data_IF_194755527617
#
_entry.id   IF_194755527617
#
_cell.length_a   1.000
_cell.length_b   1.000
_cell.length_c   1.000
_cell.angle_alpha   90.00
_cell.angle_beta   90.00
_cell.angle_gamma   90.00
#
_symmetry.space_group_name_H-M   'P 1'
#
loop_
_entity.id
_entity.type
_entity.pdbx_description
1 polymer ?
#
# COMPACT_ATOMS: atom_id res chain seq x y z
N UNK A 1 -8.08 -3.29 -12.67
CA UNK A 1 -6.77 -3.55 -12.66
C UNK A 1 -5.79 -2.51 -12.30
N UNK A 2 -4.81 -2.62 -11.08
CA UNK A 2 -4.21 -1.47 -10.51
C UNK A 2 -2.99 -1.23 -11.48
N UNK A 3 -3.07 0.14 -11.35
CA UNK A 3 -1.83 0.79 -12.02
C UNK A 3 -0.91 1.38 -11.54
N UNK A 4 0.23 1.20 -11.23
CA UNK A 4 1.56 1.72 -10.59
C UNK A 4 1.39 3.37 -10.88
N UNK A 5 1.96 3.86 -9.52
CA UNK A 5 1.86 5.59 -9.98
C UNK A 5 0.46 6.42 -9.79
N UNK A 6 -0.02 5.49 -9.41
CA UNK A 6 -1.86 5.79 -9.55
C UNK A 6 -2.24 5.91 -7.92
N UNK A 7 -3.28 6.30 -7.37
CA UNK A 7 -3.52 6.77 -5.73
C UNK A 7 -5.06 6.35 -5.63
N UNK A 8 -5.21 5.58 -4.75
CA UNK A 8 -6.48 4.60 -4.28
C UNK A 8 -7.21 5.43 -3.03
N UNK A 9 -7.77 5.16 -3.12
CA UNK A 9 -8.74 4.91 -1.70
C UNK A 9 -9.71 3.27 -1.45
N UNK A 10 -8.63 2.75 0.34
CA UNK A 10 -8.92 2.07 0.34
C UNK A 10 -10.63 1.90 1.09
N UNK A 11 -10.82 0.34 0.93
CA UNK A 11 -12.15 0.26 1.56
C UNK A 11 -11.79 -0.20 3.26
N UNK A 12 -12.89 0.66 3.60
CA UNK A 12 -12.47 0.44 5.03
C UNK A 12 -13.07 -1.49 5.66
N UNK A 13 -13.49 -2.04 4.83
CA UNK A 13 -13.53 -2.95 4.82
C UNK A 13 -11.93 -3.92 5.29
N UNK A 14 -11.21 -3.63 4.83
CA UNK A 14 -9.84 -3.71 4.78
C UNK A 14 -9.21 -3.68 6.19
N UNK A 15 -9.55 -2.46 6.94
CA UNK A 15 -9.53 -2.29 8.80
C UNK A 15 -10.12 -2.85 9.38
N UNK A 16 -11.32 -3.55 8.91
CA UNK A 16 -11.97 -4.00 9.85
C UNK A 16 -11.77 -5.97 9.69
N UNK A 17 -10.82 -6.41 8.65
CA UNK A 17 -10.49 -7.89 7.93
C UNK A 17 -9.00 -7.98 9.30
N UNK A 18 -8.20 -6.82 9.02
CA UNK A 18 -7.22 -6.33 9.35
C UNK A 18 -7.22 -5.95 10.65
N UNK A 19 -7.71 -5.95 11.88
CA UNK A 19 -7.39 -5.00 12.85
C UNK A 19 -6.47 -5.06 13.76
N UNK A 20 -5.50 -3.65 13.35
CA UNK A 20 -4.26 -3.52 14.24
C UNK A 20 -4.25 -2.51 14.73
N UNK A 21 -3.68 -2.37 16.30
CA UNK A 21 -3.84 -0.70 16.82
C UNK A 21 -3.01 0.05 16.18
N UNK A 22 -1.83 0.20 15.25
CA UNK A 22 -1.15 0.83 14.73
C UNK A 22 -1.49 1.01 13.12
N UNK A 23 -2.11 0.15 12.61
CA UNK A 23 -3.15 0.40 11.50
C UNK A 23 -4.06 1.40 11.53
N UNK A 24 -3.54 2.70 10.70
CA UNK A 24 -4.48 3.71 10.81
C UNK A 24 -5.44 3.76 9.67
N UNK A 25 -6.92 3.47 9.88
CA UNK A 25 -7.97 3.77 8.83
C UNK A 25 -7.74 4.72 8.15
N UNK A 26 -8.92 4.88 7.17
CA UNK A 26 -8.93 5.59 5.81
C UNK A 26 -9.38 6.95 6.29
N UNK A 27 -9.64 7.59 7.26
CA UNK A 27 -10.06 8.70 7.77
C UNK A 27 -11.64 8.90 7.06
N UNK A 28 -12.67 8.10 7.40
CA UNK A 28 -13.71 8.42 6.32
C UNK A 28 -13.71 8.36 4.56
N UNK A 29 -12.73 7.75 3.75
CA UNK A 29 -12.05 7.18 2.83
C UNK A 29 -12.09 8.71 2.13
N UNK A 30 -11.23 9.22 2.88
CA UNK A 30 -10.75 10.91 2.55
C UNK A 30 -8.91 10.35 1.92
N UNK A 31 -8.47 9.67 2.63
CA UNK A 31 -6.85 9.26 2.97
C UNK A 31 -6.33 8.47 1.40
N UNK A 32 -5.74 9.37 0.65
CA UNK A 32 -5.49 8.60 -0.55
C UNK A 32 -4.21 7.77 -0.30
N UNK A 33 -3.84 6.57 -0.66
CA UNK A 33 -3.08 5.67 -0.60
C UNK A 33 -2.32 5.52 -2.60
N UNK A 34 -0.77 5.85 -2.22
CA UNK A 34 0.08 5.63 -3.40
C UNK A 34 -0.01 4.64 -3.84
N UNK A 35 -0.28 4.24 -4.71
CA UNK A 35 0.39 2.29 -5.35
C UNK A 35 1.77 2.46 -5.66
N UNK A 36 2.65 1.61 -4.85
CA UNK A 36 3.85 1.95 -5.26
C UNK A 36 4.82 0.83 -5.97
N UNK A 37 3.96 -0.68 -5.59
CA UNK A 37 4.39 -1.90 -6.29
C UNK A 37 3.68 -3.35 -5.96
N UNK A 38 3.53 -4.16 -7.31
CA UNK A 38 3.03 -4.92 -6.89
C UNK A 38 4.30 -6.40 -6.53
N UNK A 39 4.30 -6.33 -5.80
CA UNK A 39 4.95 -7.52 -5.34
C UNK A 39 5.61 -8.84 -6.23
N UNK A 40 6.62 -9.16 -6.86
CA UNK A 40 6.88 -10.04 -8.02
C UNK A 40 6.74 -11.59 -7.75
N UNK A 41 6.90 -12.01 -6.31
CA UNK A 41 6.57 -13.16 -5.81
C UNK A 41 5.22 -13.64 -5.66
N UNK A 42 4.03 -12.38 -5.86
CA UNK A 42 3.21 -13.00 -5.14
C UNK A 42 2.21 -12.04 -5.87
N UNK A 43 1.83 -11.76 -7.41
CA UNK A 43 1.58 -10.91 -8.22
C UNK A 43 -0.40 -10.67 -7.38
N UNK A 44 -0.60 -11.73 -6.63
CA UNK A 44 -2.28 -10.67 -6.55
C UNK A 44 -1.78 -9.91 -5.15
N UNK A 45 -0.55 -9.29 -4.35
CA UNK A 45 -0.14 -8.38 -3.58
C UNK A 45 -0.13 -7.19 -4.15
N UNK A 46 -0.24 -6.54 -3.68
CA UNK A 46 -0.05 -4.86 -3.77
C UNK A 46 0.46 -4.25 -3.08
N UNK A 47 1.45 -2.98 -2.56
CA UNK A 47 2.04 -2.63 -1.75
C UNK A 47 1.52 -0.70 -1.89
N UNK A 48 1.48 -0.33 -0.75
CA UNK A 48 0.31 1.33 -0.92
C UNK A 48 1.31 2.16 0.69
N UNK A 49 1.18 3.07 -0.26
CA UNK A 49 1.59 4.06 0.92
C UNK A 49 0.71 5.29 1.21
N UNK A 50 0.38 5.37 2.31
CA UNK A 50 -0.28 5.84 2.82
C UNK A 50 0.22 7.41 2.79
N UNK A 51 -0.49 8.41 2.33
CA UNK A 51 -0.18 10.24 2.62
C UNK A 51 -0.81 10.77 3.93
N UNK A 52 -0.30 12.13 4.36
CA UNK A 52 -0.50 12.75 5.18
C UNK A 52 -0.55 13.94 4.87
N UNK A 53 -1.34 14.76 5.08
CA UNK A 53 -1.35 16.26 5.05
C UNK A 53 -0.75 16.98 6.39
N UNK A 54 0.28 16.06 7.39
CA UNK A 54 1.11 16.91 8.66
C UNK A 54 2.01 17.25 8.11
N UNK A 55 2.28 17.99 7.41
CA UNK A 55 4.03 18.55 6.92
C UNK A 55 4.65 18.84 7.77
N UNK A 56 4.05 19.66 8.82
CA UNK A 56 5.48 20.53 9.14
C UNK A 56 5.64 19.37 10.61
N UNK A 57 4.96 18.52 11.02
CA UNK A 57 5.27 17.21 11.99
C UNK A 57 6.40 16.23 10.98
N UNK A 58 6.14 15.78 10.16
CA UNK A 58 7.09 15.01 9.59
C UNK A 58 8.29 15.69 8.92
N UNK A 59 8.28 17.09 8.42
CA UNK A 59 9.50 17.90 8.22
C UNK A 59 10.16 18.12 9.46
N UNK A 60 9.95 18.33 10.45
CA UNK A 60 10.41 18.34 11.42
C UNK A 60 11.48 17.26 12.23
N UNK A 61 10.67 15.97 11.66
CA UNK A 61 11.01 14.58 11.73
C UNK A 61 12.77 14.10 10.79
N UNK A 62 12.14 14.51 9.62
CA UNK A 62 13.32 14.26 8.50
C UNK A 62 14.39 15.20 8.78
N UNK A 63 14.18 16.71 9.07
CA UNK A 63 15.26 17.40 9.52
C UNK A 63 16.05 17.17 10.61
N UNK A 64 15.59 16.52 11.75
CA UNK A 64 16.30 15.97 13.09
C UNK A 64 17.05 14.72 12.45
N UNK A 65 16.77 13.90 11.77
CA UNK A 65 17.50 12.82 11.49
C UNK A 65 18.53 12.97 10.65
N UNK A 66 18.46 13.97 9.79
CA UNK A 66 19.33 14.80 8.43
C UNK A 66 20.73 15.29 9.42
N UNK A 67 20.02 16.33 9.98
CA UNK A 67 21.19 16.54 11.19
C UNK A 67 21.76 15.77 11.64
N UNK A 68 22.02 13.94 11.84
CA UNK A 68 22.52 13.67 12.29
C UNK A 68 23.67 12.65 11.63
N UNK A 69 23.26 13.23 10.08
CA UNK A 69 24.22 12.82 8.93
C UNK A 69 23.82 11.59 8.48
N UNK A 70 22.24 11.53 8.62
CA UNK A 70 21.73 10.01 8.20
C UNK A 70 20.45 10.80 7.50
N UNK A 71 20.59 9.74 6.02
CA UNK A 71 19.31 9.87 5.18
C UNK A 71 17.42 9.63 6.04
N UNK A 72 16.62 10.37 5.60
CA UNK A 72 15.42 9.93 5.50
C UNK A 72 14.95 9.07 4.50
N UNK A 73 14.83 7.34 4.56
CA UNK A 73 14.17 6.87 3.86
C UNK A 73 12.86 6.68 4.43
N UNK A 74 12.18 6.87 5.11
CA UNK A 74 11.02 5.99 5.79
C UNK A 74 10.38 7.45 5.84
N UNK A 75 10.34 8.43 4.94
CA UNK A 75 9.11 9.72 4.86
C UNK A 75 9.46 10.65 3.64
N UNK A 76 9.18 11.19 3.02
CA UNK A 76 9.21 11.41 1.51
C UNK A 76 8.18 13.13 1.85
N UNK A 77 8.65 14.19 1.38
CA UNK A 77 7.74 15.01 1.14
C UNK A 77 7.55 15.43 -0.29
N UNK A 78 6.74 15.82 -0.94
CA UNK A 78 6.77 16.52 -2.05
C UNK A 78 5.30 17.28 -3.05
N UNK A 79 5.30 17.78 -3.60
CA UNK A 79 4.18 18.53 -4.17
C UNK A 79 3.32 17.27 -4.80
N UNK A 80 2.47 16.99 -4.21
CA UNK A 80 0.77 16.11 -5.28
C UNK A 80 -0.24 17.34 -5.80
N UNK A 81 0.03 17.54 -7.13
CA UNK A 81 -1.16 18.39 -7.27
C UNK A 81 -1.89 19.57 -6.91
N UNK A 82 -0.18 20.44 -6.85
CA UNK A 82 -0.03 21.92 -6.29
C UNK A 82 -0.74 21.61 -4.83
N UNK A 83 0.11 20.81 -3.70
CA UNK A 83 -0.63 20.66 -2.34
C UNK A 83 1.06 19.54 -2.08
N UNK A 84 1.66 20.06 -0.87
CA UNK A 84 2.72 19.32 -0.28
C UNK A 84 1.81 17.69 0.31
N UNK A 85 2.14 16.83 0.23
CA UNK A 85 1.87 16.13 1.33
C UNK A 85 3.34 14.86 1.48
N UNK A 86 2.75 14.28 2.57
CA UNK A 86 4.11 13.32 3.19
C UNK A 86 3.53 12.25 2.49
N UNK A 87 4.63 11.16 1.77
CA UNK A 87 4.52 9.74 1.66
C UNK A 87 4.72 9.10 3.06
N UNK A 88 4.34 8.10 3.36
CA UNK A 88 4.50 7.69 4.85
C UNK A 88 5.28 6.54 4.39
N UNK A 89 6.54 6.32 3.78
CA UNK A 89 6.82 4.57 3.14
C UNK A 89 6.89 4.28 4.63
N UNK A 90 7.52 5.05 5.85
CA UNK A 90 7.75 3.11 7.50
C UNK A 90 5.97 2.79 7.29
N UNK A 91 5.04 3.47 6.93
CA UNK A 91 3.53 2.75 7.13
C UNK A 91 2.81 2.09 5.89
N UNK A 92 3.77 1.88 5.00
CA UNK A 92 3.30 1.33 3.86
C UNK A 92 2.72 -0.47 4.47
N UNK A 93 1.75 -0.68 3.65
CA UNK A 93 1.00 -2.08 3.47
C UNK A 93 0.52 -2.77 2.83
N UNK A 94 0.84 -4.20 2.73
CA UNK A 94 0.22 -4.81 1.43
C UNK A 94 -1.52 -5.08 1.57
N UNK A 95 -2.03 -4.89 0.11
CA UNK A 95 -3.19 -5.10 0.06
C UNK A 95 -3.29 -6.09 -0.68
N UNK A 96 -5.05 -6.85 -1.60
CA UNK A 96 -5.36 -7.11 -2.56
C UNK A 96 -6.53 -5.96 -3.22
N UNK A 97 -6.15 -6.44 -4.45
CA UNK A 97 -7.18 -5.89 -5.36
C UNK A 97 -8.67 -5.48 -5.00
N UNK A 98 -9.29 -6.66 -4.29
CA UNK A 98 -10.98 -6.60 -3.91
C UNK A 98 -10.61 -5.74 -2.52
N UNK A 99 -9.71 -4.83 -1.95
CA UNK A 99 -10.10 -3.70 -0.67
C UNK A 99 -9.68 -2.40 -1.44
N UNK A 100 -9.51 -2.08 -2.76
CA UNK A 100 -9.56 -1.43 -3.67
C UNK A 100 -11.42 -0.73 -3.74
N UNK A 101 -11.23 0.93 -3.07
CA UNK A 101 -12.77 1.10 -3.28
C UNK A 101 -12.94 1.72 -4.60
N UNK A 102 -12.02 2.44 -5.19
CA UNK A 102 -11.66 3.42 -6.00
C UNK A 102 -10.86 4.15 -5.98
N UNK A 103 -10.51 4.56 -7.34
CA UNK A 103 -9.20 5.54 -7.46
C UNK A 103 -9.64 6.75 -6.86
N UNK A 104 -8.27 7.62 -6.53
CA UNK A 104 -8.58 8.80 -5.66
C UNK A 104 -8.17 9.82 -6.89
N UNK A 105 -9.65 10.67 -6.86
CA UNK A 105 -9.76 11.90 -8.30
C UNK A 105 -9.61 13.15 -7.70
N UNK A 106 -9.62 14.12 -8.13
CA UNK A 106 -8.86 15.39 -7.92
C UNK A 106 -9.43 16.20 -9.12
N UNK A 107 -11.55 16.73 -9.24
CA UNK A 107 -12.23 17.07 -9.75
C UNK A 107 -12.18 16.21 -11.01
N UNK A 108 -12.80 14.67 -10.81
CA UNK A 108 -13.29 13.83 -11.74
C UNK A 108 -11.74 13.31 -12.28
N UNK A 109 -10.85 13.50 -11.93
CA UNK A 109 -9.87 13.39 -12.80
C UNK A 109 -8.80 12.08 -12.24
N UNK A 110 -8.36 11.31 -12.41
CA UNK A 110 -7.52 10.21 -11.51
C UNK A 110 -6.12 10.87 -11.28
N UNK A 111 -5.86 10.77 -10.19
CA UNK A 111 -4.73 11.42 -9.89
C UNK A 111 -3.45 10.06 -10.05
N UNK A 112 -2.91 10.92 -10.54
CA UNK A 112 -0.93 10.33 -10.98
C UNK A 112 0.01 10.90 -10.92
N UNK A 113 0.89 10.11 -10.49
CA UNK A 113 2.47 10.60 -9.87
C UNK A 113 3.28 11.16 -11.65
N UNK A 114 3.08 12.56 -11.88
CA UNK A 114 4.16 11.92 -13.29
C UNK A 114 5.34 12.48 -13.13
N UNK A 115 5.84 12.84 -12.17
CA UNK A 115 7.49 13.26 -12.56
C UNK A 115 8.16 11.91 -12.10
N UNK A 116 9.11 12.13 -13.13
CA UNK A 116 10.05 10.79 -13.16
C UNK A 116 10.99 10.23 -12.03
N UNK A 117 11.82 11.67 -11.47
CA UNK A 117 12.34 11.91 -10.36
C UNK A 117 12.16 11.57 -8.89
N UNK A 118 10.40 12.19 -8.91
CA UNK A 118 10.26 12.00 -7.26
C UNK A 118 9.45 10.37 -7.82
N UNK A 119 9.20 10.05 -8.74
CA UNK A 119 8.86 8.48 -9.16
C UNK A 119 10.40 7.57 -8.54
N UNK A 120 11.24 7.64 -9.02
CA UNK A 120 12.75 7.31 -8.79
C UNK A 120 12.84 6.85 -7.61
N UNK A 121 13.13 8.30 -7.10
CA UNK A 121 13.02 8.70 -5.49
C UNK A 121 11.81 7.56 -4.51
N UNK A 122 10.49 7.94 -4.65
CA UNK A 122 10.29 6.19 -4.37
C UNK A 122 10.44 5.63 -4.29
N UNK A 123 10.62 4.94 -5.07
CA UNK A 123 10.87 3.78 -5.59
C UNK A 123 12.03 3.27 -4.77
N UNK A 124 12.90 3.96 -5.03
CA UNK A 124 14.28 3.75 -3.94
C UNK A 124 13.86 3.53 -2.49
N UNK A 125 13.44 4.53 -2.07
CA UNK A 125 12.86 4.51 -0.54
C UNK A 125 12.17 3.00 -0.63
N UNK A 126 11.06 3.14 -1.22
CA UNK A 126 10.32 1.94 -0.87
C UNK A 126 10.76 0.56 -0.72
N UNK A 127 11.75 0.31 -2.09
CA UNK A 127 12.77 -0.30 -2.28
C UNK A 127 13.28 -1.20 -0.34
N UNK A 128 14.24 -0.20 -0.18
CA UNK A 128 14.60 -0.10 1.09
C UNK A 128 14.04 -0.46 2.21
N UNK A 129 13.14 0.52 2.27
CA UNK A 129 11.77 -0.03 3.69
C UNK A 129 11.48 -1.40 3.88
N UNK A 130 10.93 -1.98 2.39
CA UNK A 130 10.22 -3.29 2.00
C UNK A 130 11.55 -4.45 2.45
N UNK A 131 12.66 -3.79 1.79
CA UNK A 131 13.78 -4.85 2.25
C UNK A 131 14.23 -4.85 3.47
N UNK A 132 13.68 -4.09 4.16
CA UNK A 132 13.98 -4.13 5.91
C UNK A 132 13.01 -4.84 6.48
N UNK A 133 11.86 -4.44 6.52
CA UNK A 133 10.40 -4.95 6.56
C UNK A 133 10.25 -6.95 6.64
N UNK A 134 10.55 -7.14 5.07
CA UNK A 134 10.98 -8.27 5.23
C UNK A 134 11.95 -9.12 5.84
N UNK A 135 12.68 -8.50 6.98
CA UNK A 135 13.95 -9.10 7.79
C UNK A 135 13.69 -8.71 9.22
N UNK A 136 12.15 -8.75 9.42
CA UNK A 136 11.47 -8.21 10.23
C UNK A 136 11.97 -6.88 11.42
N UNK A 137 12.48 -5.74 10.18
CA UNK A 137 13.17 -4.63 10.99
C UNK A 137 11.71 -3.64 11.02
N UNK A 138 11.14 -2.97 12.68
CA UNK A 138 11.00 -2.43 12.61
C UNK A 138 11.08 -1.13 13.10
N UNK A 139 10.36 -0.26 11.81
CA UNK A 139 11.01 1.55 11.61
C UNK A 139 10.42 2.74 13.29
N UNK A 140 9.28 2.04 14.05
CA UNK A 140 8.75 2.24 15.41
C UNK A 140 7.98 1.70 15.64
N UNK A 141 8.22 1.22 17.64
CA UNK A 141 7.28 0.92 18.57
C UNK A 141 5.66 0.77 18.16
N UNK A 142 5.21 1.79 17.82
CA UNK A 142 3.46 1.69 16.75
C UNK A 142 3.55 1.44 15.78
N UNK A 143 4.75 0.30 15.05
CA UNK A 143 4.66 -0.03 13.92
C UNK A 143 4.02 -1.03 13.35
N UNK A 144 2.35 -1.11 12.55
CA UNK A 144 1.34 -1.88 12.39
C UNK A 144 2.26 -3.93 12.03
N UNK A 145 1.53 -4.71 12.12
CA UNK A 145 2.64 -5.66 11.73
C UNK A 145 2.00 -5.91 10.01
N UNK A 146 2.99 -5.49 9.26
CA UNK A 146 2.21 -6.10 7.58
C UNK A 146 2.66 -7.03 7.63
N UNK A 147 3.58 -7.74 8.06
CA UNK A 147 4.03 -9.44 7.54
C UNK A 147 3.14 -9.80 7.69
N UNK A 148 2.31 -9.72 8.74
CA UNK A 148 1.68 -10.75 9.59
C UNK A 148 0.10 -10.76 8.08
N UNK A 149 -0.12 -9.17 8.19
CA UNK A 149 -1.23 -9.27 7.49
C UNK A 149 -1.46 -9.77 6.02
N UNK A 150 0.12 -9.64 5.23
CA UNK A 150 0.93 -10.41 4.13
C UNK A 150 0.58 -11.53 3.85
N UNK A 151 0.83 -12.10 5.40
CA UNK A 151 1.14 -13.53 4.91
C UNK A 151 -0.70 -14.29 5.13
N UNK A 152 -1.44 -13.15 6.09
CA UNK A 152 -2.71 -13.60 6.14
C UNK A 152 -3.37 -13.58 4.56
N UNK A 153 -3.40 -12.38 4.03
CA UNK A 153 -3.79 -12.07 2.20
C UNK A 153 -3.42 -13.61 1.59
N UNK A 154 -1.94 -13.90 1.59
CA UNK A 154 -1.41 -14.83 0.82
C UNK A 154 -2.41 -16.11 1.14
N UNK A 155 -3.40 -16.45 2.50
CA UNK A 155 -3.85 -17.84 2.80
C UNK A 155 -5.18 -17.30 2.11
N UNK A 156 -5.69 -16.00 2.48
CA UNK A 156 -7.00 -16.06 1.84
C UNK A 156 -6.89 -15.95 -0.06
N UNK A 157 -5.29 -15.44 -0.85
CA UNK A 157 -5.50 -15.71 -2.12
C UNK A 157 -5.29 -17.20 -2.50
N UNK A 158 -4.95 -18.00 -1.73
CA UNK A 158 -4.49 -20.09 -1.92
C UNK A 158 -5.82 -20.45 -1.57
N UNK A 159 -6.51 -20.13 -0.68
CA UNK A 159 -7.99 -20.89 -0.28
C UNK A 159 -9.13 -20.33 -1.40
N UNK A 160 -9.28 -18.94 -2.10
CA UNK A 160 -9.67 -18.70 -3.07
C UNK A 160 -9.24 -19.06 -4.25
N UNK A 161 -8.24 -19.43 -4.96
CA UNK A 161 -7.94 -20.25 -5.96
C UNK A 161 -8.29 -21.76 -6.13
N UNK A 162 -8.09 -22.36 -4.40
CA UNK A 162 -8.74 -23.75 -4.80
C UNK A 162 -10.45 -23.83 -4.98
N UNK A 163 -11.07 -22.96 -4.67
CA UNK A 163 -12.24 -22.93 -4.31
C UNK A 163 -12.55 -22.68 -6.13
N UNK A 164 -12.26 -21.63 -6.49
CA UNK A 164 -12.13 -21.25 -8.10
C UNK A 164 -12.01 -22.71 -8.75
N UNK A 165 -10.84 -23.37 -8.51
CA UNK A 165 -10.91 -24.08 -9.18
C UNK A 165 -11.80 -26.02 -9.31
N UNK A 166 -12.13 -25.54 -7.70
CA UNK A 166 -13.40 -26.65 -7.89
C UNK A 166 -14.73 -26.54 -8.63
N UNK A 167 -15.10 -24.89 -8.68
CA UNK A 167 -16.51 -24.25 -9.40
C UNK A 167 -15.87 -24.76 -10.47
N UNK A 168 -14.96 -24.82 -11.03
CA UNK A 168 -14.79 -25.22 -12.62
C UNK A 168 -14.79 -26.57 -12.94
N UNK A 169 -14.25 -27.59 -12.23
CA UNK A 169 -14.20 -29.00 -12.19
C UNK A 169 -15.67 -29.31 -12.59
N UNK A 170 -16.39 -28.82 -11.13
CA UNK A 170 -18.20 -29.16 -11.16
C UNK A 170 -18.93 -28.86 -12.25
N UNK A 171 -18.51 -27.64 -12.98
CA UNK A 171 -18.98 -26.75 -14.26
C UNK A 171 -18.83 -27.83 -15.13
N UNK A 172 -17.60 -28.65 -15.55
CA UNK A 172 -17.44 -29.58 -16.48
C UNK A 172 -18.08 -30.47 -16.53
N UNK A 173 -18.20 -31.54 -15.53
CA UNK A 173 -18.46 -32.38 -15.16
C UNK A 173 -20.02 -32.69 -15.72
N UNK A 174 -21.42 -31.47 -15.65
CA UNK A 174 -22.07 -31.78 -15.54
C UNK A 174 -22.28 -30.95 -17.11
N UNK A 175 -21.38 -30.92 -18.38
CA UNK A 175 -21.33 -30.53 -19.21
C UNK A 175 -21.20 -32.09 -20.05
N UNK A 176 -20.79 -32.82 -19.31
CA UNK A 176 -20.78 -34.02 -20.64
C UNK A 176 -21.79 -35.38 -20.43
N UNK A 177 -22.55 -35.08 -19.42
CA UNK A 177 -23.52 -36.10 -19.04
C UNK A 177 -24.72 -35.22 -20.38
N UNK A 178 -24.85 -34.31 -21.29
CA UNK A 178 -25.91 -33.86 -22.26
C UNK A 178 -25.96 -34.48 -23.06
#
# INVERSE_FOLDING_TARGET
MLQEHYFYIIDDQYFIDFPDTYLRGNHQENRPHYFAFQEPSNPGIFWVVPLSSRIQKYRSIIQKKEATGKSCDTLHIMDVAGKEEVFLIQDMFPIVERYIKREYTISGIPLKLLNENDIKTIRKKVNKVYNLLIRGIKFMPTQPNVMKIRDELLKRIAVEEVLSLKEIAATSDNQSES
#
